data_IF_039348496724
#
_entry.id   IF_039348496724
#
_cell.length_a   1.000
_cell.length_b   1.000
_cell.length_c   1.000
_cell.angle_alpha   90.00
_cell.angle_beta   90.00
_cell.angle_gamma   90.00
#
_symmetry.space_group_name_H-M   'P 1'
#
loop_
_entity.id
_entity.type
_entity.pdbx_description
1 polymer ?
#
# COMPACT_ATOMS: atom_id res chain seq x y z
N UNK A 1 9.90 12.85 6.74
CA UNK A 1 11.11 12.44 7.77
C UNK A 1 12.18 13.05 6.48
N UNK A 2 13.13 13.50 6.87
CA UNK A 2 14.43 13.74 5.56
C UNK A 2 14.92 12.57 5.04
N UNK A 3 15.05 11.70 4.31
CA UNK A 3 15.35 10.58 3.51
C UNK A 3 16.88 9.97 4.16
N UNK A 4 17.76 10.97 4.65
CA UNK A 4 19.00 10.98 5.46
C UNK A 4 19.12 10.12 6.63
N UNK A 5 17.56 11.10 7.43
CA UNK A 5 17.26 10.71 8.47
C UNK A 5 16.74 9.24 8.44
N UNK A 6 15.52 8.97 7.55
CA UNK A 6 15.35 7.42 7.39
C UNK A 6 16.53 6.45 7.72
N UNK A 7 17.24 6.73 6.53
CA UNK A 7 18.65 5.43 6.24
C UNK A 7 19.66 5.77 7.17
N UNK A 8 19.66 6.79 8.28
CA UNK A 8 20.37 6.46 9.52
C UNK A 8 18.94 5.52 10.38
N UNK A 9 18.11 5.49 10.19
CA UNK A 9 17.30 5.16 11.08
C UNK A 9 17.33 3.52 11.02
N UNK A 10 17.26 3.40 9.41
CA UNK A 10 17.17 2.03 9.27
C UNK A 10 18.54 1.11 9.60
N UNK A 11 19.39 1.86 9.29
CA UNK A 11 20.93 1.20 9.39
C UNK A 11 21.12 1.18 11.17
N UNK A 12 20.18 2.09 11.89
CA UNK A 12 20.34 1.70 13.46
C UNK A 12 19.77 0.52 13.50
N UNK A 13 19.45 -0.61 12.83
CA UNK A 13 18.41 -1.81 13.08
C UNK A 13 18.90 -2.84 12.23
N UNK A 14 20.12 -2.75 11.77
CA UNK A 14 20.45 -3.55 10.42
C UNK A 14 21.44 -4.78 11.78
N UNK A 15 21.60 -4.43 12.71
CA UNK A 15 22.37 -5.64 13.79
C UNK A 15 20.69 -6.66 14.34
N UNK A 16 19.92 -6.35 13.99
CA UNK A 16 18.17 -7.24 13.85
C UNK A 16 18.02 -8.43 13.76
N UNK A 17 18.53 -8.35 12.65
CA UNK A 17 18.23 -9.69 11.39
C UNK A 17 17.26 -8.75 10.36
N UNK A 18 16.88 -7.78 10.05
CA UNK A 18 16.39 -6.93 9.69
C UNK A 18 15.80 -7.55 8.03
N UNK A 19 14.91 -7.94 7.97
CA UNK A 19 14.72 -9.12 6.47
C UNK A 19 13.26 -7.82 5.80
N UNK A 20 12.91 -7.26 6.19
CA UNK A 20 11.65 -6.65 5.38
C UNK A 20 11.55 -4.99 5.98
N UNK A 21 11.57 -4.04 5.54
CA UNK A 21 10.87 -2.53 5.86
C UNK A 21 9.75 -2.51 5.15
N UNK A 22 8.45 -2.06 6.12
CA UNK A 22 7.32 -1.64 5.83
C UNK A 22 7.09 -0.13 6.21
N UNK A 23 6.95 0.66 4.91
CA UNK A 23 6.76 2.05 4.80
C UNK A 23 5.71 2.23 4.14
N UNK A 24 5.00 3.35 5.34
CA UNK A 24 3.95 3.77 4.55
C UNK A 24 3.87 5.38 5.35
N UNK A 25 3.23 6.23 4.26
CA UNK A 25 3.04 7.70 4.62
C UNK A 25 1.73 8.20 4.77
N UNK A 26 1.52 9.14 4.89
CA UNK A 26 0.14 10.15 4.65
C UNK A 26 0.33 10.48 3.63
N UNK A 27 -1.19 11.29 2.84
CA UNK A 27 -1.47 12.07 1.60
C UNK A 27 -0.37 13.37 1.80
N UNK A 28 0.60 13.50 2.14
CA UNK A 28 1.54 14.80 1.92
C UNK A 28 1.14 15.99 1.50
N UNK A 29 0.80 16.87 1.11
CA UNK A 29 0.08 17.74 0.76
C UNK A 29 1.79 18.42 -0.12
N UNK A 30 2.81 18.60 0.40
CA UNK A 30 3.52 19.36 -0.09
C UNK A 30 4.83 18.67 -0.95
N UNK A 31 4.93 17.28 -0.53
CA UNK A 31 6.15 16.76 -0.80
C UNK A 31 6.34 16.12 -2.34
N UNK A 32 7.21 16.82 -3.07
CA UNK A 32 7.10 16.62 -4.71
C UNK A 32 7.01 15.20 -4.94
N UNK A 33 6.90 14.63 -6.08
CA UNK A 33 7.08 13.12 -6.61
C UNK A 33 8.31 12.27 -6.29
N UNK A 34 9.36 13.50 -7.21
CA UNK A 34 10.65 12.99 -6.75
C UNK A 34 10.87 12.47 -5.50
N UNK A 35 10.24 12.61 -4.65
CA UNK A 35 10.83 12.20 -3.19
C UNK A 35 10.88 10.57 -3.08
N UNK A 36 9.85 10.29 -3.77
CA UNK A 36 9.35 9.08 -2.92
C UNK A 36 10.24 8.13 -3.62
N UNK A 37 10.41 7.97 -5.15
CA UNK A 37 11.11 6.60 -5.62
C UNK A 37 12.86 7.47 -4.94
N UNK A 38 13.26 8.41 -4.79
CA UNK A 38 14.44 8.77 -4.21
C UNK A 38 14.56 8.03 -2.71
N UNK A 39 13.70 8.09 -2.03
CA UNK A 39 13.43 6.98 -0.89
C UNK A 39 14.01 6.00 -0.64
N UNK A 40 13.09 5.20 -1.91
CA UNK A 40 13.66 3.47 -2.05
C UNK A 40 14.89 3.63 -2.54
N UNK A 41 15.58 4.18 -3.31
CA UNK A 41 16.47 3.72 -3.78
C UNK A 41 17.72 4.05 -2.75
N UNK A 42 17.67 4.73 -1.85
CA UNK A 42 18.57 5.29 -0.75
C UNK A 42 18.58 4.45 0.42
N UNK A 43 17.05 3.98 0.46
CA UNK A 43 17.27 2.56 1.67
C UNK A 43 17.41 1.38 1.01
N UNK A 44 17.21 1.55 -0.43
CA UNK A 44 18.04 -0.34 -0.74
C UNK A 44 19.24 -0.29 -1.32
N UNK A 45 19.80 1.27 -1.48
CA UNK A 45 21.48 0.87 -1.17
C UNK A 45 21.89 1.17 -0.02
N UNK A 46 21.37 1.27 0.89
CA UNK A 46 21.89 1.23 2.41
C UNK A 46 22.04 -0.03 2.56
N UNK A 47 20.55 -0.64 2.82
CA UNK A 47 20.12 -1.98 2.87
C UNK A 47 19.68 -3.23 1.93
N UNK A 48 20.55 -3.80 1.15
CA UNK A 48 20.31 -4.24 -0.31
C UNK A 48 19.70 -5.57 -0.26
N UNK A 49 20.01 -6.48 1.43
CA UNK A 49 18.92 -7.23 1.55
C UNK A 49 18.25 -7.35 1.99
N UNK A 50 17.41 -6.20 2.46
CA UNK A 50 16.12 -6.07 3.35
C UNK A 50 15.13 -5.79 1.81
N UNK A 51 14.12 -6.07 2.11
CA UNK A 51 12.70 -6.16 1.29
C UNK A 51 12.14 -5.19 1.43
N UNK A 52 11.82 -4.15 0.82
CA UNK A 52 11.53 -2.83 0.84
C UNK A 52 9.89 -3.21 0.54
N UNK A 53 8.87 -2.75 1.29
CA UNK A 53 7.37 -2.67 1.31
C UNK A 53 6.64 -1.81 1.67
N UNK A 54 6.21 -0.91 0.57
CA UNK A 54 6.05 0.34 0.89
C UNK A 54 4.73 1.20 -0.20
N UNK A 55 4.01 1.78 0.79
CA UNK A 55 2.97 2.32 -0.32
C UNK A 55 1.46 1.35 0.20
N UNK A 56 0.61 2.66 0.27
CA UNK A 56 -0.65 1.76 0.28
C UNK A 56 -1.57 2.20 -1.68
N UNK A 57 -2.49 1.48 -1.79
CA UNK A 57 -3.17 1.98 -3.43
C UNK A 57 -3.54 3.74 -2.77
N UNK A 58 -3.81 3.82 -2.03
CA UNK A 58 -4.38 5.45 -1.47
C UNK A 58 -3.03 6.29 -1.56
N UNK A 59 -1.88 6.24 -1.48
CA UNK A 59 -1.23 6.66 -1.99
C UNK A 59 -0.75 6.47 -3.27
N UNK A 60 -0.50 5.62 -3.71
CA UNK A 60 -0.49 5.81 -5.37
C UNK A 60 -1.30 6.23 -6.40
N UNK A 61 -2.53 6.35 -5.43
CA UNK A 61 -3.92 7.30 -6.32
C UNK A 61 -3.55 8.42 -5.76
N UNK A 62 -3.20 8.77 -4.87
CA UNK A 62 -2.75 10.75 -4.63
C UNK A 62 -1.33 10.91 -5.22
N UNK A 63 -0.36 10.13 -5.59
CA UNK A 63 0.91 10.25 -6.46
C UNK A 63 0.20 10.31 -8.22
N UNK A 64 -0.73 10.11 -8.19
CA UNK A 64 -1.55 9.96 -9.53
C UNK A 64 -1.62 11.90 -9.98
N UNK A 65 -1.93 12.52 -8.96
CA UNK A 65 -2.56 13.60 -9.06
C UNK A 65 -1.04 15.04 -8.58
N UNK A 66 0.19 14.40 -8.00
CA UNK A 66 0.95 15.10 -7.22
C UNK A 66 2.34 15.19 -8.86
N UNK A 67 2.17 13.71 -9.36
CA UNK A 67 3.22 13.28 -10.30
C UNK A 67 2.40 13.82 -11.89
N UNK A 68 1.26 14.21 -12.23
CA UNK A 68 0.38 13.90 -13.51
C UNK A 68 0.63 12.73 -13.82
N UNK A 69 1.39 11.23 -13.57
CA UNK A 69 1.62 10.42 -14.32
C UNK A 69 0.52 9.17 -13.94
N UNK A 70 0.48 8.13 -14.61
CA UNK A 70 -0.75 7.09 -14.36
C UNK A 70 0.09 6.25 -13.49
N UNK A 71 -1.18 5.18 -12.20
CA UNK A 71 -0.61 4.28 -11.42
C UNK A 71 0.17 3.51 -11.91
N UNK A 72 0.08 3.02 -13.79
CA UNK A 72 1.06 1.97 -14.31
C UNK A 72 2.40 2.58 -13.94
N UNK A 73 2.30 3.75 -14.60
CA UNK A 73 4.04 4.51 -14.57
C UNK A 73 4.56 4.90 -13.19
N UNK A 74 3.87 5.28 -12.13
CA UNK A 74 4.27 5.38 -10.94
C UNK A 74 4.94 3.59 -10.04
N UNK A 75 3.69 3.27 -10.41
CA UNK A 75 4.48 1.40 -10.23
C UNK A 75 5.60 1.36 -10.69
N UNK A 76 6.02 1.31 -12.42
CA UNK A 76 7.23 0.99 -12.69
C UNK A 76 8.53 2.14 -12.11
N UNK A 77 8.45 3.09 -11.96
CA UNK A 77 9.12 3.97 -11.08
C UNK A 77 9.81 3.56 -9.94
N UNK A 78 8.25 3.17 -9.03
CA UNK A 78 8.87 2.35 -7.64
C UNK A 78 9.29 1.39 -7.43
N UNK A 79 9.08 0.30 -8.78
CA UNK A 79 9.76 -1.07 -8.71
C UNK A 79 11.18 -1.04 -9.29
N UNK A 80 11.51 0.31 -10.01
CA UNK A 80 13.17 0.50 -10.56
C UNK A 80 13.47 1.23 -9.43
N UNK A 81 13.21 1.84 -8.50
CA UNK A 81 13.80 2.20 -7.24
C UNK A 81 13.79 1.01 -5.95
N UNK A 82 13.24 0.32 -6.12
CA UNK A 82 13.58 -1.12 -5.07
C UNK A 82 12.09 -1.42 -4.59
N UNK A 83 10.69 -1.29 -4.92
CA UNK A 83 9.75 -1.71 -4.14
C UNK A 83 9.63 -3.23 -4.95
N UNK A 84 9.35 -4.29 -3.72
CA UNK A 84 8.98 -5.32 -3.98
C UNK A 84 7.89 -6.19 -3.06
N UNK A 85 7.11 -5.19 -2.59
CA UNK A 85 5.16 -5.17 -2.28
C UNK A 85 4.72 -3.48 -1.70
N UNK A 86 3.75 -3.66 -2.16
CA UNK A 86 2.70 -2.88 -1.48
C UNK A 86 2.44 -3.03 0.23
N UNK A 87 1.74 -2.12 0.49
CA UNK A 87 1.02 -2.33 2.12
C UNK A 87 -0.24 -2.49 1.53
N UNK A 88 -1.08 -2.99 2.89
CA UNK A 88 -2.57 -2.67 2.82
C UNK A 88 -3.65 -2.24 3.26
N UNK A 89 -3.22 -1.60 3.88
CA UNK A 89 -3.59 0.06 4.15
C UNK A 89 -4.93 0.33 2.98
N UNK A 90 -5.47 1.50 3.99
CA UNK A 90 -6.38 2.51 3.22
C UNK A 90 -7.43 1.72 2.26
N UNK A 91 -7.74 0.32 2.74
CA UNK A 91 -9.57 -0.29 2.33
C UNK A 91 -9.96 0.08 3.03
N UNK A 92 -10.08 0.31 4.56
CA UNK A 92 -11.01 0.62 5.63
C UNK A 92 -12.21 -0.44 5.13
N UNK A 93 -13.59 0.18 4.96
CA UNK A 93 -14.63 -0.28 4.61
C UNK A 93 -14.61 0.25 3.19
N UNK A 94 -15.31 -0.79 2.08
CA UNK A 94 -15.57 -0.06 0.83
C UNK A 94 -16.55 0.50 0.51
N UNK A 95 -17.93 -0.04 1.54
CA UNK A 95 -18.64 0.50 1.45
C UNK A 95 -18.70 2.02 1.34
N UNK A 96 -19.65 3.00 0.56
CA UNK A 96 -18.83 4.49 0.13
C UNK A 96 -20.06 5.13 1.63
N UNK A 97 -21.01 4.76 1.55
CA UNK A 97 -21.99 5.38 2.68
C UNK A 97 -21.26 5.32 4.22
N UNK A 98 -20.50 4.18 4.47
CA UNK A 98 -19.53 4.57 5.40
C UNK A 98 -18.64 5.10 5.56
N UNK A 99 -17.42 5.28 4.25
CA UNK A 99 -16.43 5.86 3.71
C UNK A 99 -16.31 7.20 3.67
N UNK A 100 -17.70 7.83 3.69
CA UNK A 100 -18.14 9.26 3.76
C UNK A 100 -17.91 9.62 5.00
N UNK A 101 -18.14 8.81 6.15
CA UNK A 101 -18.13 8.98 7.63
C UNK A 101 -16.37 9.19 8.69
N UNK A 102 -15.79 8.04 7.56
CA UNK A 102 -14.49 7.60 8.04
C UNK A 102 -13.28 8.16 7.56
N UNK A 103 -13.13 8.22 6.23
CA UNK A 103 -12.36 8.75 5.38
C UNK A 103 -11.99 9.91 4.91
N UNK A 104 -10.99 10.91 4.65
CA UNK A 104 -10.83 12.24 4.21
C UNK A 104 -10.44 12.54 2.82
N UNK A 105 -10.28 11.14 2.01
CA UNK A 105 -9.80 11.10 1.11
C UNK A 105 -10.60 10.02 0.18
N UNK A 106 -10.55 10.91 -1.37
CA UNK A 106 -11.08 10.60 -2.43
C UNK A 106 -10.77 9.26 -3.44
N UNK A 107 -9.95 7.96 -2.76
CA UNK A 107 -10.06 7.01 -2.87
C UNK A 107 -11.01 6.15 -2.73
N UNK A 108 -11.91 5.70 -4.09
CA UNK A 108 -12.82 4.84 -4.26
C UNK A 108 -12.38 3.36 -4.21
N UNK A 109 -13.22 2.24 -4.34
CA UNK A 109 -13.02 1.11 -4.67
C UNK A 109 -12.51 0.84 -5.74
N UNK A 110 -12.91 1.31 -6.91
CA UNK A 110 -12.72 1.07 -8.56
C UNK A 110 -10.77 1.48 -8.37
N UNK A 111 -10.43 3.02 -7.64
CA UNK A 111 -9.03 3.16 -7.98
C UNK A 111 -8.56 2.09 -6.79
N UNK A 112 -8.99 1.85 -5.37
CA UNK A 112 -8.15 0.92 -5.00
C UNK A 112 -7.56 -0.10 -5.87
N UNK A 113 -8.70 -1.14 -6.52
CA UNK A 113 -9.06 -2.48 -6.86
C UNK A 113 -7.89 -2.02 -8.31
N UNK A 114 -8.35 -0.80 -9.02
CA UNK A 114 -7.14 -1.05 -9.58
C UNK A 114 -5.77 -1.03 -9.91
N UNK A 115 -6.02 -0.10 -9.04
CA UNK A 115 -4.00 0.26 -8.52
C UNK A 115 -3.81 -1.75 -8.31
N UNK A 116 -4.34 -2.19 -7.67
CA UNK A 116 -3.46 -3.65 -7.21
C UNK A 116 -3.71 -4.38 -7.98
N UNK A 117 -4.94 -4.56 -9.27
CA UNK A 117 -5.03 -5.16 -10.49
C UNK A 117 -3.52 -4.58 -11.03
N UNK A 118 -3.23 -3.53 -10.98
CA UNK A 118 -1.97 -3.28 -12.43
C UNK A 118 -0.76 -3.73 -11.29
N UNK A 119 -0.56 -3.28 -9.97
CA UNK A 119 0.61 -4.31 -9.26
C UNK A 119 0.53 -5.80 -9.14
N UNK A 120 -0.58 -6.87 -9.60
CA UNK A 120 -0.21 -7.89 -9.35
C UNK A 120 0.23 -8.06 -11.16
N UNK A 121 -0.52 -7.30 -11.87
CA UNK A 121 0.23 -7.41 -13.10
C UNK A 121 1.78 -7.56 -13.59
N UNK A 122 2.03 -6.71 -12.58
CA UNK A 122 3.46 -6.05 -12.59
C UNK A 122 4.41 -7.24 -11.43
N UNK A 123 3.67 -8.10 -10.92
CA UNK A 123 4.36 -9.62 -10.22
C UNK A 123 4.26 -8.86 -8.61
N UNK A 124 3.88 -7.50 -7.97
CA UNK A 124 3.87 -7.19 -7.14
C UNK A 124 2.52 -7.83 -5.96
N UNK A 125 3.31 -7.88 -4.85
CA UNK A 125 2.62 -8.40 -3.57
C UNK A 125 2.08 -7.59 -2.86
N UNK A 126 0.73 -7.78 -2.70
CA UNK A 126 -0.05 -6.53 -2.27
C UNK A 126 -1.55 -7.27 -1.00
N UNK A 127 -0.97 -7.25 0.50
CA UNK A 127 -1.72 -7.66 1.04
C UNK A 127 -3.05 -6.76 1.50
N UNK A 128 -3.93 -7.11 2.06
CA UNK A 128 -5.36 -6.09 2.69
C UNK A 128 -5.72 -5.86 3.41
N UNK A 129 -6.07 -4.87 4.00
CA UNK A 129 -6.99 -4.96 5.30
C UNK A 129 -8.38 -4.45 4.97
N UNK A 130 -8.60 -4.68 6.76
CA UNK A 130 -10.44 -4.58 6.95
C UNK A 130 -10.55 -3.43 8.16
N UNK A 131 -10.72 -2.10 7.87
CA UNK A 131 -10.84 -1.92 9.53
C UNK A 131 -12.45 -1.74 10.28
N UNK A 132 -13.08 -2.61 10.82
CA UNK A 132 -13.95 -3.06 11.65
C UNK A 132 -14.12 -2.57 13.01
N UNK A 133 -15.03 -2.60 13.58
CA UNK A 133 -15.50 -2.32 15.01
C UNK A 133 -16.01 -0.70 14.86
N UNK A 134 -16.53 -0.48 14.17
CA UNK A 134 -16.96 0.92 14.19
C UNK A 134 -18.83 1.69 13.67
N UNK A 135 -18.59 2.16 13.00
CA UNK A 135 -20.18 3.10 12.27
C UNK A 135 -20.59 1.45 10.81
N UNK A 136 -19.55 0.15 11.01
CA UNK A 136 -20.26 -0.72 9.73
C UNK A 136 -21.49 -1.43 10.01
N UNK A 137 -22.45 -1.55 9.67
CA UNK A 137 -22.78 -2.62 10.15
C UNK A 137 -22.37 -4.45 9.23
N UNK A 138 -22.63 -5.46 9.95
CA UNK A 138 -22.76 -6.99 9.38
C UNK A 138 -22.65 -6.72 8.05
N UNK A 139 -23.33 -6.70 6.75
CA UNK A 139 -23.16 -6.45 5.49
C UNK A 139 -22.11 -5.59 4.87
N UNK A 140 -21.37 -4.75 5.51
CA UNK A 140 -20.29 -3.93 4.79
C UNK A 140 -19.50 -4.72 5.04
N UNK A 141 -19.19 -5.13 5.92
CA UNK A 141 -18.09 -6.68 5.99
C UNK A 141 -18.18 -7.44 5.37
N UNK A 142 -19.31 -8.10 5.09
CA UNK A 142 -19.41 -8.69 3.77
C UNK A 142 -19.43 -8.53 2.32
N UNK A 143 -19.87 -7.28 2.19
CA UNK A 143 -19.63 -7.06 1.23
C UNK A 143 -18.29 -6.80 0.82
N UNK A 144 -17.17 -6.38 1.71
CA UNK A 144 -15.62 -5.84 1.79
C UNK A 144 -15.33 -7.20 1.32
N UNK A 145 -15.16 -7.96 2.14
CA UNK A 145 -14.48 -9.51 1.76
C UNK A 145 -15.47 -10.34 0.75
N UNK A 146 -16.03 -9.83 0.09
CA UNK A 146 -16.62 -10.76 -1.15
C UNK A 146 -15.75 -9.72 -2.37
N UNK A 147 -15.80 -8.58 -2.09
CA UNK A 147 -15.15 -7.88 -3.52
C UNK A 147 -13.95 -8.01 -3.27
N UNK A 148 -12.69 -8.35 -2.44
CA UNK A 148 -11.29 -8.50 -2.09
C UNK A 148 -11.89 -9.97 -2.54
N UNK A 149 -12.28 -10.73 -2.28
CA UNK A 149 -12.17 -12.51 -2.27
C UNK A 149 -12.51 -12.26 -4.32
N UNK A 150 -13.26 -11.50 -4.84
CA UNK A 150 -13.52 -11.51 -6.27
C UNK A 150 -12.47 -10.65 -7.02
N UNK A 151 -11.49 -9.75 -6.53
CA UNK A 151 -10.08 -9.22 -6.87
C UNK A 151 -8.84 -10.51 -7.03
N UNK A 152 -9.01 -11.10 -5.95
CA UNK A 152 -8.37 -12.25 -5.54
C UNK A 152 -8.36 -13.38 -6.49
N UNK A 153 -9.56 -13.57 -6.89
CA UNK A 153 -9.95 -14.57 -8.18
C UNK A 153 -9.69 -13.58 -9.35
N UNK A 154 -9.54 -13.06 -9.94
CA UNK A 154 -9.53 -12.04 -11.47
C UNK A 154 -8.28 -12.05 -11.19
N UNK A 155 -6.70 -11.99 -10.60
CA UNK A 155 -5.72 -11.37 -10.41
C UNK A 155 -4.98 -12.72 -10.33
N UNK A 156 -5.61 -13.96 -9.47
CA UNK A 156 -4.87 -14.68 -8.76
C UNK A 156 -4.17 -14.20 -8.07
N UNK A 157 -4.24 -13.39 -7.48
CA UNK A 157 -3.34 -12.86 -6.29
C UNK A 157 -2.61 -14.19 -5.35
N UNK A 158 -1.25 -14.06 -5.94
CA UNK A 158 -0.73 -14.67 -5.40
C UNK A 158 -0.09 -16.01 -5.77
N UNK A 159 0.34 -16.41 -6.66
CA UNK A 159 0.90 -18.17 -6.92
C UNK A 159 2.57 -18.04 -5.78
N UNK A 160 2.47 -18.24 -4.68
CA UNK A 160 3.00 -18.86 -3.37
C UNK A 160 2.33 -18.51 -2.30
N UNK A 161 1.73 -19.76 -1.39
CA UNK A 161 1.78 -19.73 -0.27
C UNK A 161 1.37 -18.76 0.68
N UNK A 162 0.82 -17.31 -0.06
CA UNK A 162 0.52 -16.53 0.96
C UNK A 162 -0.60 -15.89 0.45
N UNK A 163 -1.96 -16.12 1.07
CA UNK A 163 -3.25 -15.33 0.58
C UNK A 163 -3.20 -13.81 0.52
N UNK A 164 -3.62 -12.74 0.22
CA UNK A 164 -4.36 -11.58 0.83
C UNK A 164 -4.06 -11.94 2.55
N UNK A 165 -3.61 -11.35 2.99
CA UNK A 165 -3.44 -12.01 4.09
C UNK A 165 -4.41 -11.06 5.06
N UNK A 166 -5.78 -10.82 5.58
CA UNK A 166 -6.71 -9.82 6.09
C UNK A 166 -6.15 -10.20 7.43
N UNK A 167 -5.38 -8.65 7.59
CA UNK A 167 -4.71 -8.43 9.17
C UNK A 167 -5.82 -7.82 9.47
N UNK A 168 -6.82 -8.59 10.74
CA UNK A 168 -7.95 -8.12 11.68
C UNK A 168 -7.62 -6.83 12.70
N UNK A 169 -7.75 -5.75 12.53
CA UNK A 169 -7.14 -4.74 14.02
C UNK A 169 -8.90 -4.26 14.45
N UNK A 170 -8.82 -4.79 15.40
CA UNK A 170 -10.10 -4.54 16.27
C UNK A 170 -10.15 -3.25 17.14
N UNK A 171 -11.06 -1.89 17.27
CA UNK A 171 -10.81 -1.13 18.10
C UNK A 171 -11.86 -1.63 18.95
N UNK A 172 -11.17 -1.84 20.41
CA UNK A 172 -12.31 -2.52 21.54
C UNK A 172 -12.05 -1.80 22.86
#
# INVERSE_FOLDING_TARGET
>A
MRIEEAVKLARSMESENLTELHIVNGLHPNLPWRYYPRSLRELKAALPDVSLKAFTATEIHHFETISGLSASEILDELIDAGLESLTGGGAEIFDWEVRQHIVDHHTHWEDWSRIHRLAHEKGLKTPCTMLYGHIEEPRHRVDHVLRLRELQDETGGSRSSSRCATSTTSWT
#
